data_IF_290051638767
#
_entry.id   IF_290051638767
#
_cell.length_a   1.000
_cell.length_b   1.000
_cell.length_c   1.000
_cell.angle_alpha   90.00
_cell.angle_beta   90.00
_cell.angle_gamma   90.00
#
_symmetry.space_group_name_H-M   'P 1'
#
loop_
_entity.id
_entity.type
_entity.pdbx_description
1 polymer ?
#
# COMPACT_ATOMS: atom_id res chain seq x y z
N UNK A 1 37.72 9.81 5.14
CA UNK A 1 37.19 10.13 4.26
C UNK A 1 35.57 9.48 4.62
N UNK A 2 34.57 10.24 4.84
CA UNK A 2 33.33 10.28 5.75
C UNK A 2 32.22 9.00 5.09
N UNK A 3 32.18 7.96 4.88
CA UNK A 3 31.69 6.81 3.86
C UNK A 3 29.64 7.56 4.17
N UNK A 4 29.71 8.07 4.90
CA UNK A 4 28.28 8.46 5.18
C UNK A 4 27.83 9.76 4.17
N UNK A 5 28.63 9.97 3.70
CA UNK A 5 28.63 11.25 2.00
C UNK A 5 27.95 10.51 0.76
N UNK A 6 28.60 9.45 0.35
CA UNK A 6 28.47 8.56 -0.56
C UNK A 6 27.01 8.09 -0.70
N UNK A 7 26.31 7.49 0.48
CA UNK A 7 25.37 6.43 0.26
C UNK A 7 24.00 8.14 0.46
N UNK A 8 24.24 9.13 0.65
CA UNK A 8 22.87 10.31 0.47
C UNK A 8 23.05 10.84 -1.14
N UNK A 9 23.75 10.08 -1.84
CA UNK A 9 23.62 10.62 -3.47
C UNK A 9 23.21 9.42 -4.71
N UNK A 10 22.37 8.39 -3.74
CA UNK A 10 21.84 7.39 -4.96
C UNK A 10 20.52 8.49 -5.26
N UNK A 11 20.43 8.98 -6.82
CA UNK A 11 18.46 9.17 -6.66
C UNK A 11 17.91 8.07 -5.71
N UNK A 12 17.21 9.06 -4.73
CA UNK A 12 16.22 8.09 -4.23
C UNK A 12 14.84 7.76 -5.07
N UNK A 13 14.88 6.93 -6.14
CA UNK A 13 14.10 6.45 -6.60
C UNK A 13 12.20 6.61 -5.87
N UNK A 14 12.90 6.25 -5.26
CA UNK A 14 11.64 5.93 -4.08
C UNK A 14 11.57 6.73 -2.60
N UNK A 15 10.27 7.32 -2.89
CA UNK A 15 10.81 7.97 -1.16
C UNK A 15 10.18 6.91 0.07
N UNK A 16 11.04 6.77 0.55
CA UNK A 16 10.89 5.24 1.59
C UNK A 16 10.21 5.21 2.82
N UNK A 17 9.83 6.91 3.36
CA UNK A 17 8.86 7.66 4.42
C UNK A 17 7.57 7.02 3.63
N UNK A 18 7.62 7.92 2.48
CA UNK A 18 6.40 7.70 1.89
C UNK A 18 5.49 6.16 1.80
N UNK A 19 6.64 5.41 0.97
CA UNK A 19 6.07 3.78 1.25
C UNK A 19 5.28 3.49 2.36
N UNK A 20 6.61 3.41 3.76
CA UNK A 20 5.91 3.09 4.99
C UNK A 20 4.77 3.61 5.23
N UNK A 21 4.80 4.61 5.29
CA UNK A 21 3.18 5.05 6.20
C UNK A 21 2.24 5.15 4.50
N UNK A 22 2.53 4.68 3.26
CA UNK A 22 1.53 4.40 2.41
C UNK A 22 0.80 2.84 3.05
N UNK A 23 1.77 1.80 3.48
CA UNK A 23 1.93 0.87 3.63
C UNK A 23 1.50 0.62 4.92
N UNK A 24 1.63 1.21 5.99
CA UNK A 24 0.79 0.84 7.39
C UNK A 24 -0.31 1.54 7.08
N UNK A 25 -1.00 2.80 5.93
CA UNK A 25 -2.45 2.87 6.50
C UNK A 25 -2.97 2.03 5.39
N UNK A 26 -2.39 1.57 4.62
CA UNK A 26 -2.99 0.68 3.56
C UNK A 26 -3.74 -0.51 4.20
N UNK A 27 -2.23 -1.06 5.05
CA UNK A 27 -2.52 -2.34 5.65
C UNK A 27 -3.30 -2.25 6.61
N UNK A 28 -3.65 -1.69 7.91
CA UNK A 28 -4.45 -1.35 8.74
C UNK A 28 -5.71 -1.11 7.83
N UNK A 29 -6.21 -0.51 6.56
CA UNK A 29 -7.51 -0.16 6.39
C UNK A 29 -7.91 -1.71 5.95
N UNK A 30 -7.40 -2.05 4.90
CA UNK A 30 -7.16 -3.96 4.47
C UNK A 30 -7.73 -5.26 5.68
N UNK A 31 -6.82 -4.40 7.20
CA UNK A 31 -6.94 -5.52 7.95
C UNK A 31 -8.61 -5.02 8.83
N UNK A 32 -8.90 -3.45 8.79
CA UNK A 32 -10.56 -3.71 9.27
C UNK A 32 -11.02 -4.13 8.25
N UNK A 33 -11.06 -4.07 6.99
CA UNK A 33 -11.94 -4.92 5.58
C UNK A 33 -12.17 -6.12 5.87
N UNK A 34 -11.13 -6.86 6.21
CA UNK A 34 -10.42 -8.41 6.52
C UNK A 34 -11.26 -9.01 8.05
N UNK A 35 -12.04 -7.92 9.08
CA UNK A 35 -12.52 -8.34 9.87
C UNK A 35 -13.96 -7.94 9.73
N UNK A 36 -14.29 -6.76 9.07
CA UNK A 36 -15.78 -6.07 8.85
C UNK A 36 -16.84 -7.20 7.82
N UNK A 37 -15.84 -7.84 6.96
CA UNK A 37 -16.16 -8.22 5.70
C UNK A 37 -16.87 -9.47 6.22
N UNK A 38 -16.20 -10.13 7.26
CA UNK A 38 -15.80 -11.73 7.59
C UNK A 38 -17.31 -11.88 8.52
N UNK A 39 -16.86 -10.55 9.43
CA UNK A 39 -18.32 -10.47 10.66
C UNK A 39 -19.83 -10.49 9.65
N UNK A 40 -19.77 -9.89 9.03
CA UNK A 40 -21.14 -9.38 8.38
C UNK A 40 -21.88 -10.34 7.45
N UNK A 41 -20.97 -11.04 6.61
CA UNK A 41 -21.22 -12.19 5.65
C UNK A 41 -21.47 -13.03 6.64
N UNK A 42 -20.57 -13.77 7.48
CA UNK A 42 -20.35 -15.76 8.03
C UNK A 42 -20.23 -15.34 9.33
N UNK A 43 -20.83 -14.32 10.09
CA UNK A 43 -20.42 -14.22 11.72
C UNK A 43 -19.30 -14.26 12.21
N UNK A 44 -17.99 -14.96 11.64
CA UNK A 44 -17.01 -14.78 12.02
C UNK A 44 -16.01 -13.41 11.81
N UNK A 45 -15.60 -12.61 12.39
CA UNK A 45 -14.94 -11.85 12.38
C UNK A 45 -13.35 -11.71 12.08
N UNK A 46 -12.74 -12.87 13.04
CA UNK A 46 -11.93 -13.47 12.88
C UNK A 46 -11.01 -14.27 11.87
N UNK A 47 -11.84 -15.23 11.24
CA UNK A 47 -11.52 -16.05 10.04
C UNK A 47 -10.23 -15.24 9.93
N UNK A 48 -10.32 -14.50 8.87
CA UNK A 48 -9.33 -14.01 7.87
C UNK A 48 -8.12 -13.60 8.53
N UNK A 49 -7.99 -13.14 9.79
CA UNK A 49 -7.19 -13.36 10.85
C UNK A 49 -6.32 -14.66 11.15
N UNK A 50 -7.28 -15.23 11.29
CA UNK A 50 -6.37 -16.69 11.71
C UNK A 50 -5.92 -17.58 10.31
N UNK A 51 -6.72 -17.15 9.47
CA UNK A 51 -5.61 -17.45 8.47
C UNK A 51 -4.34 -16.95 8.11
N UNK A 52 -4.24 -15.50 8.44
CA UNK A 52 -2.73 -15.00 8.51
C UNK A 52 -1.81 -15.40 9.27
N UNK A 53 -2.54 -15.82 10.33
CA UNK A 53 -1.95 -16.80 11.39
C UNK A 53 -1.35 -18.24 11.39
N UNK A 54 -2.45 -18.70 10.47
CA UNK A 54 -1.69 -20.05 9.81
C UNK A 54 -0.51 -20.49 9.15
N UNK A 55 -0.26 -19.28 8.38
CA UNK A 55 1.03 -19.22 7.34
C UNK A 55 2.20 -19.61 8.47
N UNK A 56 2.10 -18.91 9.91
CA UNK A 56 3.38 -19.04 10.53
C UNK A 56 3.03 -20.59 11.61
N UNK A 57 1.74 -21.00 11.89
CA UNK A 57 0.99 -21.42 12.90
C UNK A 57 0.75 -23.15 12.53
N UNK A 58 0.84 -22.87 11.52
CA UNK A 58 -0.14 -24.20 10.95
C UNK A 58 -1.77 -24.16 10.76
N UNK A 59 -2.27 -25.32 10.35
CA UNK A 59 -3.80 -25.18 10.33
C UNK A 59 -4.57 -25.45 11.43
N UNK A 60 -3.79 -25.69 12.49
CA UNK A 60 -4.41 -25.51 14.09
C UNK A 60 -5.45 -24.31 14.38
N UNK A 61 -4.74 -23.32 14.20
CA UNK A 61 -5.35 -21.88 14.20
C UNK A 61 -6.44 -21.82 13.89
N UNK A 62 -7.04 -22.04 12.58
CA UNK A 62 -7.73 -21.90 11.88
C UNK A 62 -9.29 -21.70 12.34
N UNK A 63 -9.25 -22.92 12.72
CA UNK A 63 -10.69 -23.23 13.77
C UNK A 63 -11.16 -22.16 14.54
N UNK A 64 -12.56 -21.62 15.42
CA UNK A 64 -12.34 -20.55 16.23
C UNK A 64 -12.17 -21.29 17.40
N UNK A 65 -11.32 -20.36 18.02
CA UNK A 65 -10.84 -20.66 19.30
C UNK A 65 -11.83 -20.44 20.39
N UNK A 66 -11.63 -21.02 21.33
CA UNK A 66 -12.76 -21.15 22.60
C UNK A 66 -12.19 -19.47 23.45
N UNK A 67 -11.02 -19.60 23.29
CA UNK A 67 -10.62 -18.12 24.08
C UNK A 67 -9.80 -16.97 22.98
N UNK A 68 -9.31 -15.86 23.21
CA UNK A 68 -8.94 -15.59 22.58
C UNK A 68 -7.33 -15.74 22.95
N UNK A 69 -6.59 -16.36 21.79
CA UNK A 69 -4.87 -16.89 22.38
C UNK A 69 -4.64 -15.43 21.66
N UNK A 70 -3.87 -14.89 22.41
CA UNK A 70 -3.02 -13.41 21.94
C UNK A 70 -2.37 -13.87 21.14
N UNK A 71 -1.32 -15.19 21.06
CA UNK A 71 -0.04 -14.76 19.94
C UNK A 71 -0.56 -15.49 18.90
N UNK A 72 -1.90 -16.21 18.46
CA UNK A 72 -2.02 -16.04 17.26
C UNK A 72 -2.52 -14.59 16.87
N UNK A 73 -3.10 -13.79 17.07
CA UNK A 73 -3.30 -12.37 16.84
C UNK A 73 -2.06 -11.68 16.36
N UNK A 74 -0.93 -12.01 17.48
CA UNK A 74 -0.04 -10.64 17.31
C UNK A 74 0.78 -11.60 15.95
N UNK A 75 0.72 -12.87 15.47
CA UNK A 75 1.37 -13.60 14.14
C UNK A 75 0.49 -13.13 13.36
N UNK A 76 -0.78 -13.07 13.40
CA UNK A 76 -1.58 -12.79 12.25
C UNK A 76 -1.45 -11.59 12.18
N UNK A 77 -0.82 -10.31 12.84
CA UNK A 77 -0.65 -8.72 12.27
C UNK A 77 0.57 -8.74 12.01
N UNK A 78 1.63 -9.56 12.53
CA UNK A 78 2.91 -10.05 11.66
C UNK A 78 2.86 -9.91 10.15
N UNK A 79 2.51 -11.17 10.01
CA UNK A 79 2.11 -11.65 9.00
C UNK A 79 1.12 -10.84 7.81
N UNK A 80 0.27 -10.05 8.61
CA UNK A 80 -0.02 -9.32 7.52
C UNK A 80 0.41 -7.59 7.36
N UNK A 81 1.15 -7.41 7.97
CA UNK A 81 2.29 -6.14 8.45
C UNK A 81 3.20 -6.08 7.26
N UNK A 82 4.28 -7.34 7.32
CA UNK A 82 5.00 -7.99 6.77
C UNK A 82 4.95 -8.09 4.85
N UNK A 83 3.77 -8.69 4.66
CA UNK A 83 3.18 -8.75 3.73
C UNK A 83 2.89 -7.64 2.97
N UNK A 84 1.98 -6.36 3.61
CA UNK A 84 1.37 -5.12 3.46
C UNK A 84 2.75 -4.16 2.72
N UNK A 85 4.27 -4.21 3.82
CA UNK A 85 5.03 -3.62 3.40
C UNK A 85 5.68 -3.92 2.13
N UNK A 86 6.23 -5.30 2.10
CA UNK A 86 6.45 -5.69 1.14
C UNK A 86 5.55 -5.65 -0.21
N UNK A 87 4.43 -5.52 -0.47
CA UNK A 87 3.24 -4.59 -1.81
C UNK A 87 3.68 -3.45 -1.75
N UNK A 88 3.57 -3.15 -0.95
CA UNK A 88 3.37 -1.65 -0.88
C UNK A 88 4.83 -1.01 -1.88
N UNK A 89 5.84 -1.28 -1.62
CA UNK A 89 7.09 -1.07 -1.94
C UNK A 89 7.36 -1.49 -3.61
N UNK A 90 6.35 -2.35 -3.56
CA UNK A 90 6.25 -3.46 -5.36
C UNK A 90 5.28 -2.25 -5.96
N UNK A 91 4.15 -1.70 -5.49
CA UNK A 91 3.19 -0.90 -5.79
C UNK A 91 4.22 0.62 -6.01
N UNK A 92 4.41 1.11 -5.39
CA UNK A 92 5.12 2.74 -5.17
C UNK A 92 6.21 2.17 -6.41
N UNK A 93 6.79 1.55 -6.48
CA UNK A 93 8.15 1.43 -7.85
C UNK A 93 7.24 1.35 -9.20
N UNK A 94 6.00 0.83 -9.05
CA UNK A 94 5.22 0.59 -10.57
C UNK A 94 4.69 2.28 -10.59
N UNK A 95 4.29 2.70 -10.25
CA UNK A 95 2.81 3.65 -10.16
C UNK A 95 4.08 4.80 -9.86
N UNK A 96 5.21 5.21 -9.38
CA UNK A 96 5.60 6.18 -9.27
C UNK A 96 5.13 7.13 -10.36
N UNK A 97 4.54 8.26 -9.70
CA UNK A 97 4.55 9.77 -10.87
C UNK A 97 3.74 9.07 -12.09
N UNK A 98 2.44 8.45 -12.29
CA UNK A 98 1.42 8.28 -13.43
C UNK A 98 0.46 8.80 -12.79
N UNK A 99 0.11 9.53 -11.63
CA UNK A 99 -0.99 10.58 -11.29
C UNK A 99 -1.61 9.48 -10.51
N UNK A 100 -2.47 10.58 -9.71
CA UNK A 100 -3.53 10.30 -8.56
C UNK A 100 -4.36 8.81 -8.93
N UNK A 101 -5.44 8.91 -10.51
CA UNK A 101 -6.30 8.19 -10.81
C UNK A 101 -5.86 6.93 -11.21
N UNK A 102 -4.80 6.92 -12.19
CA UNK A 102 -3.38 5.81 -12.44
C UNK A 102 -3.26 5.46 -11.42
N UNK A 103 -2.61 5.31 -10.42
CA UNK A 103 -2.08 5.17 -8.63
C UNK A 103 -3.27 4.38 -8.06
N UNK A 104 -4.71 5.23 -8.26
CA UNK A 104 -5.60 4.00 -7.79
C UNK A 104 -6.17 2.76 -8.66
N UNK A 105 -6.55 3.23 -9.61
CA UNK A 105 -7.20 1.98 -10.66
C UNK A 105 -5.94 0.83 -10.81
N UNK A 106 -4.99 1.25 -10.97
CA UNK A 106 -3.73 0.33 -10.80
C UNK A 106 -3.00 -0.58 -9.95
N UNK A 107 -3.65 0.82 -8.71
CA UNK A 107 -3.31 -0.23 -7.59
C UNK A 107 -4.50 -1.24 -7.22
N UNK A 108 -5.77 -0.89 -7.47
CA UNK A 108 -6.70 -1.96 -7.44
C UNK A 108 -6.39 -3.40 -8.60
N UNK A 109 -6.20 -2.85 -9.61
CA UNK A 109 -5.70 -4.47 -10.26
C UNK A 109 -4.39 -4.96 -9.62
N UNK A 110 -3.61 -4.18 -9.05
CA UNK A 110 -2.27 -4.59 -8.28
C UNK A 110 -2.51 -5.55 -7.06
N UNK A 111 -3.89 -5.16 -6.14
CA UNK A 111 -4.17 -5.77 -5.30
C UNK A 111 -5.07 -7.11 -5.91
N UNK A 112 -5.68 -7.06 -6.69
CA UNK A 112 -6.28 -8.09 -7.51
C UNK A 112 -5.49 -9.28 -7.94
N UNK A 113 -4.15 -8.84 -8.93
CA UNK A 113 -3.61 -9.50 -8.88
C UNK A 113 -2.59 -10.27 -8.01
N UNK A 114 -2.56 -9.26 -6.85
CA UNK A 114 -1.85 -10.01 -5.34
C UNK A 114 -2.59 -10.90 -4.66
N UNK A 115 -3.74 -10.80 -4.79
CA UNK A 115 -4.64 -12.07 -4.11
C UNK A 115 -4.42 -13.41 -4.80
N UNK A 116 -4.40 -13.37 -6.70
CA UNK A 116 -4.38 -14.12 -6.72
C UNK A 116 -2.68 -15.20 -6.49
N UNK A 117 -1.88 -14.06 -6.78
CA UNK A 117 -0.61 -14.46 -6.37
C UNK A 117 -0.75 -15.05 -4.82
N UNK A 118 -0.85 -14.28 -4.00
CA UNK A 118 -0.77 -14.78 -2.29
C UNK A 118 -1.64 -16.22 -2.25
N UNK A 119 -3.24 -16.21 -2.76
CA UNK A 119 -3.49 -17.07 -2.51
C UNK A 119 -2.79 -18.29 -3.27
N UNK A 120 -2.91 -18.63 -4.29
CA UNK A 120 -2.14 -19.50 -5.37
C UNK A 120 -1.01 -19.96 -5.27
N UNK A 121 -0.44 -19.33 -5.14
CA UNK A 121 1.42 -19.57 -4.44
C UNK A 121 1.32 -19.95 -3.14
N UNK A 122 0.44 -19.37 -2.32
CA UNK A 122 0.51 -20.07 -0.75
C UNK A 122 -0.40 -21.10 -0.86
N UNK A 123 -1.47 -21.63 -1.54
CA UNK A 123 -1.72 -22.85 -1.42
C UNK A 123 -1.29 -24.18 -2.20
N UNK A 124 0.19 -23.80 -2.88
CA UNK A 124 1.01 -25.05 -3.33
C UNK A 124 2.14 -25.05 -1.96
N UNK A 125 2.18 -24.33 -1.12
CA UNK A 125 3.19 -24.27 -0.03
C UNK A 125 2.55 -24.85 1.12
N UNK A 126 0.77 -23.84 1.47
CA UNK A 126 0.11 -24.24 2.48
C UNK A 126 -1.19 -25.06 2.14
N UNK A 127 -1.48 -26.39 1.70
CA UNK A 127 -2.46 -26.97 1.08
C UNK A 127 -3.82 -26.58 1.71
N UNK A 128 -3.62 -26.64 3.19
CA UNK A 128 -5.01 -25.97 3.85
C UNK A 128 -5.57 -24.40 3.14
N UNK A 129 -4.93 -24.13 2.73
CA UNK A 129 -5.73 -22.45 2.72
C UNK A 129 -6.49 -22.67 1.47
N UNK A 130 -6.28 -23.35 0.27
CA UNK A 130 -7.19 -23.66 -0.82
C UNK A 130 -8.27 -23.38 -0.45
N UNK A 131 -9.21 -24.47 0.07
CA UNK A 131 -10.86 -24.22 0.88
C UNK A 131 -11.38 -23.02 1.35
N UNK A 132 -10.19 -21.82 1.34
CA UNK A 132 -10.68 -20.61 1.87
C UNK A 132 -10.80 -19.24 0.97
N UNK A 133 -10.50 -20.01 -0.21
CA UNK A 133 -10.68 -19.00 -1.44
C UNK A 133 -11.92 -18.45 -1.40
N UNK A 134 -11.89 -17.24 -1.14
CA UNK A 134 -13.31 -16.35 -1.20
C UNK A 134 -12.98 -14.75 -1.58
N UNK A 135 -14.32 -14.27 -2.10
CA UNK A 135 -13.99 -13.10 -2.77
C UNK A 135 -13.99 -11.80 -1.63
N UNK A 136 -14.34 -12.10 -0.60
CA UNK A 136 -14.11 -11.04 1.01
C UNK A 136 -12.49 -10.93 0.97
N UNK A 137 -11.27 -11.93 0.87
CA UNK A 137 -10.34 -11.76 0.55
C UNK A 137 -9.46 -11.02 -0.20
N UNK A 138 -9.95 -11.35 -1.39
CA UNK A 138 -10.02 -10.50 -2.93
C UNK A 138 -9.95 -9.28 -2.52
N UNK A 139 -11.22 -8.35 -2.08
CA UNK A 139 -11.97 -7.11 -2.36
C UNK A 139 -10.85 -6.49 -1.30
N UNK A 140 -10.67 -7.04 0.21
CA UNK A 140 -9.70 -6.72 0.78
C UNK A 140 -7.98 -6.16 0.46
N UNK A 141 -7.71 -7.21 -0.72
CA UNK A 141 -6.42 -6.76 -1.51
C UNK A 141 -6.65 -5.63 -2.36
N UNK A 142 -7.49 -5.71 -2.92
CA UNK A 142 -8.27 -4.79 -4.07
C UNK A 142 -7.87 -3.44 -3.52
N UNK A 143 -8.70 -3.48 -2.04
CA UNK A 143 -8.91 -2.00 -1.22
C UNK A 143 -7.78 -1.41 -1.02
N UNK A 144 -6.84 -2.83 -0.46
CA UNK A 144 -5.18 -2.48 0.27
C UNK A 144 -4.54 -1.94 -0.69
N UNK A 145 -4.33 -2.62 -2.54
CA UNK A 145 -3.78 -1.93 -3.53
C UNK A 145 -4.14 -0.63 -3.85
N UNK A 146 -5.40 -0.40 -3.99
CA UNK A 146 -5.93 1.17 -4.33
C UNK A 146 -5.58 2.29 -3.62
N UNK A 147 -5.41 1.83 -2.15
CA UNK A 147 -5.07 3.03 -1.41
C UNK A 147 -3.37 2.77 -1.33
N UNK A 148 -2.79 2.13 -1.29
CA UNK A 148 -1.45 1.87 -1.26
C UNK A 148 -0.36 2.74 -2.54
N UNK A 149 -1.02 2.24 -3.62
CA UNK A 149 -0.99 3.40 -4.85
C UNK A 149 -1.06 4.96 -4.67
N UNK A 150 -2.56 4.95 -4.69
CA UNK A 150 -2.63 6.46 -4.15
C UNK A 150 -2.38 7.14 -2.96
N UNK A 151 -2.08 6.54 -1.70
CA UNK A 151 -1.32 7.06 -0.98
C UNK A 151 0.19 7.19 -0.56
N UNK A 152 0.56 6.35 -1.66
CA UNK A 152 2.02 6.86 -2.23
C UNK A 152 2.38 8.18 -2.83
N UNK A 153 1.76 8.07 -4.05
CA UNK A 153 1.47 9.35 -5.03
C UNK A 153 1.07 10.62 -4.12
N UNK A 154 0.48 10.77 -3.00
CA UNK A 154 -0.31 11.73 -2.29
C UNK A 154 1.10 11.65 -1.41
N UNK A 155 1.74 11.18 -0.77
CA UNK A 155 3.06 11.29 0.47
C UNK A 155 3.98 11.90 0.00
N UNK A 156 4.59 11.40 -1.98
CA UNK A 156 5.76 11.44 -2.51
C UNK A 156 6.33 13.21 -2.17
N UNK A 157 7.16 13.17 -1.87
CA UNK A 157 7.91 14.89 -1.88
C UNK A 157 8.28 15.18 -3.09
N UNK A 158 7.83 16.38 -3.94
CA UNK A 158 7.65 16.35 -5.23
C UNK A 158 8.79 17.17 -5.44
N UNK A 159 10.33 17.44 -4.26
CA UNK A 159 11.64 17.76 -4.22
C UNK A 159 12.86 16.76 -4.79
N UNK A 160 11.99 15.21 -5.27
CA UNK A 160 13.38 14.24 -5.67
C UNK A 160 13.27 14.71 -6.70
N UNK A 161 14.03 14.75 -7.51
CA UNK A 161 14.63 15.69 -9.02
C UNK A 161 14.71 14.21 -9.89
N UNK A 162 13.70 14.20 -10.44
CA UNK A 162 12.93 13.23 -11.50
C UNK A 162 11.91 14.24 -12.26
N UNK A 163 11.64 13.94 -13.33
CA UNK A 163 10.31 14.65 -13.89
C UNK A 163 8.92 13.68 -14.13
N UNK A 164 8.00 14.64 -13.87
CA UNK A 164 6.52 13.60 -13.75
C UNK A 164 6.29 13.57 -15.09
N UNK A 165 5.55 11.75 -15.33
CA UNK A 165 5.34 11.70 -16.60
C UNK A 165 4.04 12.21 -17.03
N UNK A 166 3.30 12.73 -16.17
CA UNK A 166 2.51 13.92 -16.59
C UNK A 166 3.07 14.77 -16.26
N UNK A 167 3.32 16.37 -17.11
CA UNK A 167 3.34 17.69 -16.20
C UNK A 167 2.49 17.68 -15.71
N UNK A 168 2.49 18.43 -14.65
CA UNK A 168 1.32 19.80 -13.93
C UNK A 168 1.49 20.52 -14.78
N UNK A 169 -0.08 20.82 -15.90
CA UNK A 169 0.05 21.92 -16.05
C UNK A 169 0.03 22.89 -15.33
N UNK A 170 1.70 23.93 -15.33
CA UNK A 170 1.73 24.80 -14.87
C UNK A 170 0.89 26.15 -15.18
N UNK A 171 -0.34 27.11 -14.59
CA UNK A 171 -1.12 28.21 -15.14
C UNK A 171 0.35 29.00 -15.33
N UNK A 172 0.60 29.30 -16.32
CA UNK A 172 1.49 30.57 -16.68
C UNK A 172 0.81 31.73 -16.58
N UNK A 173 0.89 32.52 -15.20
CA UNK A 173 0.31 33.33 -14.73
C UNK A 173 1.36 34.11 -15.20
N UNK A 174 0.87 35.03 -16.31
CA UNK A 174 1.70 36.25 -17.17
C UNK A 174 2.30 36.79 -15.58
N UNK A 175 3.43 37.22 -15.80
CA UNK A 175 3.80 37.94 -14.56
C UNK A 175 3.48 39.56 -15.45
N UNK A 176 2.44 40.30 -15.09
CA UNK A 176 2.14 41.23 -15.28
C UNK A 176 3.38 42.38 -15.17
N UNK A 177 4.25 42.93 -16.24
CA UNK A 177 5.27 44.01 -15.64
C UNK A 177 4.81 44.66 -15.70
N UNK A 178 4.46 44.98 -14.23
CA UNK A 178 4.39 46.79 -13.80
C UNK A 178 5.85 47.61 -13.64
N UNK A 179 6.10 47.92 -14.29
CA UNK A 179 7.04 49.00 -14.46
C UNK A 179 6.17 49.90 -14.75
N UNK A 180 5.58 50.90 -13.71
CA UNK A 180 5.62 52.06 -14.15
C UNK A 180 6.74 53.29 -13.00
N UNK A 181 7.71 53.23 -13.83
CA UNK A 181 8.98 54.12 -13.20
C UNK A 181 8.57 55.59 -13.95
N UNK A 182 7.82 56.40 -13.07
CA UNK A 182 8.02 57.66 -12.93
C UNK A 182 8.77 58.63 -14.33
N UNK A 183 8.48 59.10 -15.04
CA UNK A 183 9.49 59.83 -15.71
C UNK A 183 8.69 61.06 -15.48
N UNK A 184 8.24 62.25 -14.83
CA UNK A 184 7.92 63.84 -14.38
C UNK A 184 9.68 64.32 -14.76
N UNK A 185 9.78 65.01 -15.72
CA UNK A 185 10.46 66.05 -15.68
C UNK A 185 10.71 66.76 -17.40
N UNK A 186 9.97 67.76 -17.35
CA UNK A 186 10.36 68.71 -18.29
C UNK A 186 9.48 69.85 -18.25
#
# INVERSE_FOLDING_TARGET
>A
MNDSKILSKLPAVLDWSAAIWSGFISGTVSLFVSIVLPWNIINDPLLIVRLMASILLGPGVISPQNDLVPGVYVVAILTHFSLSFAFTFIIAIIFHRWGMVVAFIGGAIMGFVIYILNFYLFSLVFPWLLPYGNWMLMLSNIVFGALAGTLYEMLEDGRINDEPFFPKRTSIIPQASANTNHESTK
#
